data_IF_207774422463
#
_entry.id   IF_207774422463
#
_cell.length_a   1.000
_cell.length_b   1.000
_cell.length_c   1.000
_cell.angle_alpha   90.00
_cell.angle_beta   90.00
_cell.angle_gamma   90.00
#
_symmetry.space_group_name_H-M   'P 1'
#
loop_
_entity.id
_entity.type
_entity.pdbx_description
1 polymer ?
#
# COMPACT_ATOMS: atom_id res chain seq x y z
N UNK A 1 1.56 19.09 -14.15
CA UNK A 1 0.47 19.92 -13.97
C UNK A 1 1.01 20.95 -14.10
N UNK A 2 0.30 22.01 -14.42
CA UNK A 2 0.51 23.70 -14.59
C UNK A 2 -0.10 24.42 -13.82
N UNK A 3 0.82 25.04 -12.62
CA UNK A 3 0.43 25.35 -11.81
C UNK A 3 -0.22 26.82 -12.25
N UNK A 4 -1.36 27.06 -11.69
CA UNK A 4 -2.36 28.62 -12.46
C UNK A 4 -1.21 29.59 -11.04
N UNK A 5 -0.40 30.31 -12.19
CA UNK A 5 0.51 31.68 -11.39
C UNK A 5 -0.76 32.50 -11.35
N UNK A 6 -2.00 32.71 -12.24
CA UNK A 6 -2.58 33.61 -12.22
C UNK A 6 -3.80 34.12 -11.36
N UNK A 7 -3.36 33.33 -9.84
CA UNK A 7 -4.55 33.17 -9.01
C UNK A 7 -3.87 33.52 -7.54
N UNK A 8 -2.74 33.76 -7.59
CA UNK A 8 -2.45 34.32 -6.32
C UNK A 8 -2.52 35.82 -6.10
N UNK A 9 -3.21 36.43 -5.19
CA UNK A 9 -3.19 37.65 -5.06
C UNK A 9 -4.75 38.51 -5.76
N UNK A 10 -5.59 37.66 -6.79
CA UNK A 10 -6.89 37.89 -7.23
C UNK A 10 -7.85 37.91 -5.93
N UNK A 11 -8.34 39.50 -6.34
CA UNK A 11 -9.45 39.85 -5.35
C UNK A 11 -9.15 40.26 -3.87
N UNK A 12 -8.00 40.92 -3.47
CA UNK A 12 -7.18 41.74 -2.65
C UNK A 12 -7.84 43.41 -2.82
N UNK A 13 -8.41 43.92 -3.89
CA UNK A 13 -9.43 45.10 -3.54
C UNK A 13 -10.75 44.76 -3.76
N UNK A 14 -11.24 43.42 -3.64
CA UNK A 14 -12.88 42.60 -3.78
C UNK A 14 -12.79 42.52 -2.25
N UNK A 15 -12.20 42.73 -1.12
CA UNK A 15 -11.44 42.00 0.08
C UNK A 15 -11.69 43.25 0.52
N UNK A 16 -11.24 44.37 -0.18
CA UNK A 16 -10.93 45.86 0.88
C UNK A 16 -9.58 46.13 1.55
N UNK A 17 -8.87 45.06 1.06
CA UNK A 17 -7.16 44.80 1.54
C UNK A 17 -6.35 46.02 0.97
N UNK A 18 -5.82 46.88 1.34
CA UNK A 18 -5.01 47.81 0.77
C UNK A 18 -3.94 48.23 1.52
N UNK A 19 -3.30 47.29 2.94
CA UNK A 19 -2.15 47.49 3.46
C UNK A 19 -1.10 46.05 3.29
N UNK A 20 -0.20 46.52 2.74
CA UNK A 20 0.81 45.84 2.18
C UNK A 20 1.19 44.30 3.16
N UNK A 21 0.74 44.93 4.51
CA UNK A 21 0.89 43.25 4.94
C UNK A 21 -0.32 42.41 5.31
N UNK A 22 -1.43 43.19 4.96
CA UNK A 22 -2.63 42.39 5.18
C UNK A 22 -2.39 41.42 3.58
N UNK A 23 -2.42 42.27 2.67
CA UNK A 23 -1.82 41.90 1.32
C UNK A 23 -1.26 40.83 1.45
N UNK A 24 -0.01 40.35 1.69
CA UNK A 24 0.39 39.57 2.05
C UNK A 24 0.14 38.30 3.47
N UNK A 25 -0.04 38.52 4.25
CA UNK A 25 -1.05 37.48 4.96
C UNK A 25 -1.99 36.55 4.34
N UNK A 26 -2.89 37.67 3.56
CA UNK A 26 -3.81 36.86 2.73
C UNK A 26 -3.33 35.62 1.54
N UNK A 27 -2.11 36.41 0.86
CA UNK A 27 -1.62 35.33 0.02
C UNK A 27 -0.86 34.24 0.64
N UNK A 28 -0.50 34.11 2.16
CA UNK A 28 0.53 33.12 2.49
C UNK A 28 -0.77 32.28 3.17
N UNK A 29 -1.94 32.94 3.47
CA UNK A 29 -2.95 32.03 4.00
C UNK A 29 -3.67 30.78 2.54
N UNK A 30 -4.03 31.43 1.75
CA UNK A 30 -4.30 31.10 0.46
C UNK A 30 -3.50 30.28 -0.05
N UNK A 31 -1.90 30.00 -0.46
CA UNK A 31 -1.38 29.28 -0.68
C UNK A 31 -1.20 28.37 0.47
N UNK A 32 -1.37 28.11 1.88
CA UNK A 32 -1.27 27.61 2.86
C UNK A 32 -2.47 26.50 2.76
N UNK A 33 -3.55 26.84 2.60
CA UNK A 33 -4.56 26.40 2.33
C UNK A 33 -4.78 25.82 1.05
N UNK A 34 -3.95 26.07 -0.01
CA UNK A 34 -3.81 25.65 -1.25
C UNK A 34 -2.75 24.06 -1.33
N UNK A 35 -1.79 24.28 -0.69
CA UNK A 35 -0.75 23.13 0.26
C UNK A 35 -1.36 22.06 0.99
N UNK A 36 -1.98 22.82 2.09
CA UNK A 36 -2.79 21.86 2.66
C UNK A 36 -3.78 21.13 1.71
N UNK A 37 -4.49 21.43 0.80
CA UNK A 37 -5.59 20.42 -0.01
C UNK A 37 -4.78 19.68 -0.83
N UNK A 38 -3.15 19.84 -1.26
CA UNK A 38 -2.95 19.06 -2.37
C UNK A 38 -2.02 17.67 -1.26
N UNK A 39 -2.03 18.01 -0.54
CA UNK A 39 -1.84 17.23 0.99
C UNK A 39 -2.24 16.33 1.44
N UNK A 40 -3.48 16.80 1.51
CA UNK A 40 -4.70 15.72 1.96
C UNK A 40 -5.61 15.06 0.86
N UNK A 41 -5.31 15.69 -0.33
CA UNK A 41 -5.94 15.04 -1.25
C UNK A 41 -4.90 13.53 -1.27
N UNK A 42 -3.79 13.84 -1.83
CA UNK A 42 -2.56 12.94 -1.56
C UNK A 42 -2.67 11.67 -0.37
N UNK A 43 -2.76 12.77 0.96
CA UNK A 43 -3.04 11.59 1.96
C UNK A 43 -4.21 10.69 1.95
N UNK A 44 -5.30 11.49 1.39
CA UNK A 44 -6.45 10.72 1.71
C UNK A 44 -6.50 9.44 0.33
N UNK A 45 -5.59 9.35 -0.57
CA UNK A 45 -5.61 8.13 -1.35
C UNK A 45 -4.70 6.85 -0.60
N UNK A 46 -4.44 7.15 0.75
CA UNK A 46 -4.06 6.02 1.41
C UNK A 46 -4.40 5.41 2.48
N UNK A 47 -5.80 5.49 2.33
CA UNK A 47 -6.91 4.50 2.66
C UNK A 47 -6.44 3.06 2.54
N UNK A 48 -5.63 2.49 3.22
CA UNK A 48 -5.18 1.16 3.11
C UNK A 48 -3.55 1.27 1.96
N UNK A 49 -3.05 1.91 1.01
CA UNK A 49 -1.66 1.28 0.37
C UNK A 49 -2.00 0.74 -0.52
N UNK A 50 -2.98 -0.13 -1.37
CA UNK A 50 -3.47 -1.23 -1.55
C UNK A 50 -2.94 -2.69 -1.09
N UNK A 51 -3.23 -2.69 0.21
CA UNK A 51 -3.44 -3.72 1.25
C UNK A 51 -4.60 -4.16 1.10
N UNK A 52 -4.73 -5.30 1.10
CA UNK A 52 -6.06 -6.17 0.82
C UNK A 52 -6.06 -6.94 2.10
N UNK A 53 -7.48 -7.01 2.64
CA UNK A 53 -8.06 -7.94 3.94
C UNK A 53 -8.26 -9.23 3.77
N UNK A 54 -7.98 -10.12 4.84
CA UNK A 54 -7.33 -11.37 4.15
C UNK A 54 -9.24 -12.05 3.83
N UNK A 55 -10.03 -10.96 4.46
CA UNK A 55 -11.95 -11.26 4.21
C UNK A 55 -12.14 -10.96 3.16
N UNK A 56 -11.34 -9.90 2.50
CA UNK A 56 -11.83 -9.44 1.56
C UNK A 56 -11.15 -10.82 0.10
N UNK A 57 -10.08 -11.76 0.22
CA UNK A 57 -9.52 -12.36 -0.16
C UNK A 57 -8.30 -12.76 0.21
N UNK A 58 -7.62 -14.00 -0.61
CA UNK A 58 -6.28 -14.71 -0.87
C UNK A 58 -5.63 -14.00 -1.73
N UNK A 59 -4.47 -14.45 -2.20
CA UNK A 59 -3.46 -13.45 -3.00
C UNK A 59 -4.15 -15.52 -3.86
N UNK A 60 -3.96 -14.83 -5.08
CA UNK A 60 -4.18 -16.27 -6.42
C UNK A 60 -3.11 -16.99 -6.20
N UNK A 61 -3.57 -18.32 -6.10
CA UNK A 61 -2.88 -19.70 -6.16
C UNK A 61 -2.42 -20.47 -7.83
N UNK A 62 -2.18 -21.17 -7.67
CA UNK A 62 -1.81 -21.83 -9.30
C UNK A 62 -1.02 -22.62 -8.50
N UNK A 63 -1.42 -23.42 -9.94
CA UNK A 63 -0.60 -25.12 -9.68
C UNK A 63 0.81 -25.06 -9.43
N UNK A 64 1.02 -25.83 -8.01
CA UNK A 64 2.33 -26.17 -8.06
C UNK A 64 2.96 -27.08 -9.44
N UNK A 65 4.42 -27.43 -9.06
CA UNK A 65 5.28 -28.38 -9.53
C UNK A 65 4.73 -30.13 -8.59
N UNK A 66 4.31 -30.35 -7.70
CA UNK A 66 4.11 -31.26 -7.06
C UNK A 66 2.10 -31.60 -7.39
N UNK A 67 1.75 -30.93 -8.14
CA UNK A 67 -0.04 -31.21 -8.76
C UNK A 67 -0.16 -32.75 -9.11
N UNK A 68 0.98 -32.63 -9.93
CA UNK A 68 1.00 -33.85 -10.74
C UNK A 68 1.00 -35.28 -10.39
N UNK A 69 1.34 -35.28 -8.74
CA UNK A 69 1.78 -36.45 -7.95
C UNK A 69 0.33 -36.68 -7.39
N UNK A 70 0.05 -35.71 -7.27
CA UNK A 70 -1.03 -35.97 -6.39
C UNK A 70 -2.14 -37.01 -6.65
N UNK A 71 -2.48 -38.26 -5.38
CA UNK A 71 -3.14 -39.34 -5.39
C UNK A 71 -2.38 -40.55 -5.74
N UNK A 72 -0.97 -40.13 -5.72
CA UNK A 72 -0.04 -41.28 -6.32
C UNK A 72 0.91 -41.38 -5.07
N UNK A 73 1.24 -42.99 -5.43
CA UNK A 73 2.22 -43.49 -3.83
C UNK A 73 3.39 -42.27 -4.29
N UNK A 74 3.80 -41.45 -5.15
CA UNK A 74 4.91 -40.38 -4.90
C UNK A 74 4.09 -39.02 -4.25
N UNK A 75 3.51 -39.07 -3.90
CA UNK A 75 2.56 -38.36 -2.76
C UNK A 75 3.49 -38.04 -1.35
N UNK A 76 3.67 -36.69 -0.87
CA UNK A 76 3.82 -37.01 0.57
C UNK A 76 3.38 -36.06 1.25
N UNK A 77 2.83 -35.82 2.28
CA UNK A 77 2.43 -34.68 3.31
C UNK A 77 3.02 -33.38 3.24
N UNK A 78 3.67 -33.54 3.04
CA UNK A 78 4.73 -31.97 2.90
C UNK A 78 4.60 -31.57 1.37
N UNK A 79 3.86 -32.25 0.33
CA UNK A 79 3.81 -31.98 -0.80
C UNK A 79 2.40 -30.58 -0.57
N UNK A 80 1.85 -29.65 -1.59
CA UNK A 80 0.98 -29.42 -1.63
C UNK A 80 0.51 -28.89 -3.32
N UNK A 81 -0.72 -28.70 -3.29
CA UNK A 81 -1.03 -28.78 -4.91
C UNK A 81 -1.19 -27.65 -5.62
N UNK A 82 -1.39 -26.52 -4.78
CA UNK A 82 -1.57 -25.00 -5.20
C UNK A 82 -0.48 -23.71 -4.84
N UNK A 83 0.26 -22.98 -4.63
CA UNK A 83 0.82 -22.33 -4.27
C UNK A 83 0.73 -20.84 -4.79
N UNK A 84 0.82 -19.74 -3.70
CA UNK A 84 0.71 -18.34 -4.41
C UNK A 84 1.81 -17.80 -4.82
N UNK A 85 2.40 -16.64 -5.00
CA UNK A 85 3.76 -16.01 -5.22
C UNK A 85 3.70 -15.33 -4.09
N UNK A 86 5.20 -14.70 -4.03
CA UNK A 86 5.10 -14.50 -2.91
C UNK A 86 4.60 -12.72 -2.65
N UNK A 87 3.97 -12.51 -1.44
CA UNK A 87 3.61 -11.29 -1.19
C UNK A 87 3.86 -10.35 0.15
N UNK A 88 3.55 -9.39 0.01
CA UNK A 88 3.61 -8.98 1.09
C UNK A 88 2.39 -9.08 2.68
N UNK A 89 2.48 -9.45 3.87
CA UNK A 89 1.55 -9.34 4.66
C UNK A 89 1.76 -8.95 5.70
N UNK A 90 1.22 -8.22 6.51
CA UNK A 90 0.51 -7.56 8.04
C UNK A 90 0.15 -8.93 8.47
N UNK A 91 0.84 -9.09 9.98
CA UNK A 91 0.72 -10.43 10.90
C UNK A 91 0.45 -10.00 12.13
N UNK A 92 -0.27 -9.92 13.01
CA UNK A 92 -0.69 -9.84 14.12
C UNK A 92 -0.40 -10.78 14.70
N UNK A 93 -0.10 -10.70 16.25
CA UNK A 93 0.77 -11.54 17.35
C UNK A 93 -0.27 -11.08 18.40
N UNK A 94 0.03 -12.00 19.45
CA UNK A 94 -0.87 -12.17 20.61
C UNK A 94 -1.03 -10.88 21.68
N UNK A 95 -0.12 -10.09 21.44
CA UNK A 95 0.55 -8.86 22.45
C UNK A 95 0.08 -7.76 21.43
N UNK A 96 -0.53 -8.07 20.66
CA UNK A 96 -1.39 -6.69 19.71
C UNK A 96 0.01 -6.35 18.74
N UNK A 97 1.52 -6.16 18.69
CA UNK A 97 2.36 -5.89 17.67
C UNK A 97 1.31 -6.33 16.67
N UNK A 98 2.25 -5.66 15.72
CA UNK A 98 2.03 -6.36 14.22
C UNK A 98 3.44 -5.93 13.42
N UNK A 99 3.15 -6.70 12.51
CA UNK A 99 4.88 -6.58 11.30
C UNK A 99 4.48 -7.02 10.01
N UNK A 100 4.79 -6.35 9.28
CA UNK A 100 4.89 -7.13 7.52
C UNK A 100 5.86 -7.93 7.76
N UNK A 101 6.02 -8.98 7.11
CA UNK A 101 6.72 -10.12 6.57
C UNK A 101 6.10 -10.35 4.89
N UNK A 102 7.25 -11.08 4.32
CA UNK A 102 7.02 -11.79 3.03
C UNK A 102 6.35 -13.17 3.48
N UNK A 103 5.28 -13.62 2.85
CA UNK A 103 4.65 -14.86 2.88
C UNK A 103 4.23 -15.84 1.57
N UNK A 104 3.74 -16.32 1.49
CA UNK A 104 3.23 -17.15 0.82
C UNK A 104 1.67 -18.15 1.22
N UNK A 105 0.83 -18.40 0.27
CA UNK A 105 -0.24 -19.87 0.44
C UNK A 105 -0.06 -21.16 -0.14
N UNK A 106 -0.45 -22.22 0.55
CA UNK A 106 -0.19 -23.51 0.19
C UNK A 106 -1.64 -24.22 0.41
N UNK A 107 -2.16 -24.34 -0.04
CA UNK A 107 -3.47 -24.95 -0.65
C UNK A 107 -4.69 -23.78 0.68
N UNK A 108 -4.22 -22.77 0.10
CA UNK A 108 -5.07 -21.73 0.74
C UNK A 108 -5.11 -21.62 2.43
N UNK A 109 -3.93 -21.74 2.68
CA UNK A 109 -3.27 -21.80 3.90
C UNK A 109 -2.04 -20.78 3.90
N UNK A 110 -2.06 -20.04 4.64
CA UNK A 110 -0.45 -19.13 4.66
C UNK A 110 0.77 -19.99 5.72
N UNK A 111 1.72 -19.75 4.84
CA UNK A 111 2.99 -20.63 5.25
C UNK A 111 3.72 -19.41 5.89
N UNK A 112 3.65 -19.60 7.19
CA UNK A 112 4.79 -18.39 7.62
C UNK A 112 5.93 -18.74 8.29
N UNK A 113 7.30 -18.21 7.90
CA UNK A 113 8.13 -18.45 8.49
C UNK A 113 8.51 -19.24 9.98
N UNK A 114 7.47 -18.42 10.67
CA UNK A 114 7.92 -19.39 12.34
C UNK A 114 6.53 -19.47 12.90
N UNK A 115 6.81 -20.98 13.60
CA UNK A 115 5.49 -21.86 14.28
C UNK A 115 5.41 -21.93 15.47
N UNK A 116 6.52 -21.14 16.07
CA UNK A 116 6.31 -21.27 17.48
C UNK A 116 5.19 -20.03 18.39
N UNK A 117 5.44 -18.98 17.65
CA UNK A 117 4.38 -17.81 17.91
C UNK A 117 3.20 -17.51 17.10
N UNK A 118 2.08 -17.84 17.71
CA UNK A 118 0.70 -17.52 17.45
C UNK A 118 0.60 -15.90 16.57
N UNK A 119 0.77 -16.35 15.21
CA UNK A 119 0.14 -15.03 14.39
C UNK A 119 -0.96 -15.32 13.24
N UNK A 120 -1.42 -14.47 13.21
CA UNK A 120 -2.83 -14.01 12.40
C UNK A 120 -2.43 -13.37 11.31
N UNK A 121 -2.42 -13.68 9.99
CA UNK A 121 -2.02 -12.72 9.14
C UNK A 121 -3.72 -12.10 8.39
N UNK A 122 -3.90 -10.78 8.44
CA UNK A 122 -5.05 -9.67 8.77
C UNK A 122 -5.09 -8.98 7.00
N UNK A 123 -4.01 -8.97 6.62
CA UNK A 123 -4.03 -7.83 5.33
C UNK A 123 -2.79 -8.42 4.46
N UNK A 124 -2.88 -8.38 3.19
CA UNK A 124 -2.11 -8.99 2.12
C UNK A 124 -1.95 -7.65 0.79
N UNK A 125 -0.37 -7.76 0.50
CA UNK A 125 -0.37 -7.04 -0.92
C UNK A 125 0.61 -7.51 -1.84
N UNK A 126 0.48 -7.24 -2.94
CA UNK A 126 1.63 -7.67 -4.06
C UNK A 126 3.02 -6.89 -3.83
N UNK A 127 4.17 -7.55 -3.75
CA UNK A 127 5.34 -7.26 -3.77
C UNK A 127 5.45 -6.03 -4.42
N UNK A 128 5.95 -4.91 -4.48
CA UNK A 128 6.85 -3.81 -5.23
C UNK A 128 7.53 -4.29 -6.02
N UNK A 129 7.05 -3.37 -7.73
CA UNK A 129 7.97 -3.47 -8.56
C UNK A 129 9.40 -3.70 -8.07
N UNK A 130 9.79 -4.73 -9.12
CA UNK A 130 11.60 -4.76 -9.10
C UNK A 130 11.98 -3.25 -8.93
N UNK A 131 13.50 -3.03 -8.45
CA UNK A 131 14.14 -1.51 -8.34
C UNK A 131 14.62 -1.32 -9.66
N UNK A 132 14.24 -0.92 -10.70
CA UNK A 132 15.13 -0.77 -12.20
C UNK A 132 15.55 0.68 -12.15
N UNK A 133 17.03 0.65 -12.56
CA UNK A 133 17.62 1.61 -12.33
C UNK A 133 17.77 2.65 -13.66
N UNK A 134 17.28 1.94 -14.77
CA UNK A 134 17.04 2.25 -16.09
C UNK A 134 16.24 3.75 -16.99
N UNK A 135 15.41 3.99 -15.63
CA UNK A 135 14.82 5.22 -15.93
C UNK A 135 15.12 6.57 -15.17
N UNK A 136 16.51 6.69 -16.51
CA UNK A 136 17.18 8.27 -16.29
C UNK A 136 18.65 8.34 -17.36
N UNK A 137 18.09 8.64 -17.97
CA UNK A 137 19.00 9.36 -19.39
C UNK A 137 18.24 9.12 -20.61
N UNK A 138 17.15 10.38 -20.93
CA UNK A 138 17.01 10.22 -22.45
C UNK A 138 16.60 11.85 -22.51
#
# INVERSE_FOLDING_TARGET
>A
MKYPIDGIGCGLEDAGITDRYESAEYGWNEAADMAYDVVKNHLSDTENEGWILVEDGLPEERNSMFAKWKGTDKWSESMFEKISSDVNVTVEYEDGTRQTITAHTLDGKWALPNRVVKQKVIAWRPLPESYNPEKGCG
#
